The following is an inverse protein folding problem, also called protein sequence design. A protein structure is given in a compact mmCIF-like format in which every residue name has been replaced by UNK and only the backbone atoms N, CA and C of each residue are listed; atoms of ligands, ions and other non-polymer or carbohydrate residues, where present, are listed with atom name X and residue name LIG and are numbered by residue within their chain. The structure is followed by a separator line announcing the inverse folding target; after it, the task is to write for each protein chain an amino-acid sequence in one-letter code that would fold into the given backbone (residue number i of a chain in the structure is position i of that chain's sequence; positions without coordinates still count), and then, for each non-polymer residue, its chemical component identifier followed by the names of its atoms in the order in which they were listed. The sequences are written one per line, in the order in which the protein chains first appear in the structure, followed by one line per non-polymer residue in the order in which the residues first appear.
data_IF_209518608627
#
_entry.id   IF_209518608627
#
_cell.length_a   1.000
_cell.length_b   1.000
_cell.length_c   1.000
_cell.angle_alpha   90.00
_cell.angle_beta   90.00
_cell.angle_gamma   90.00
#
_symmetry.space_group_name_H-M   'P 1'
#
loop_
_entity.id
_entity.type
_entity.pdbx_description
1 polymer ?
#
# COMPACT_ATOMS: atom_id res chain seq x y z
N UNK A 1 -33.83 19.83 -8.60
CA UNK A 1 -33.96 20.43 -7.47
C UNK A 1 -32.90 21.66 -7.99
N UNK A 2 -33.04 22.84 -7.70
CA UNK A 2 -32.30 24.41 -7.58
C UNK A 2 -31.38 23.85 -6.08
N UNK A 3 -29.53 24.46 -7.28
CA UNK A 3 -28.92 24.08 -5.77
C UNK A 3 -28.78 25.37 -4.82
N UNK A 4 -28.50 24.55 -3.57
CA UNK A 4 -28.88 25.64 -2.27
C UNK A 4 -27.58 26.75 -3.02
N UNK A 5 -27.96 27.86 -1.94
CA UNK A 5 -26.89 29.23 -1.91
C UNK A 5 -25.58 28.64 -1.84
N UNK A 6 -25.46 27.63 -0.49
CA UNK A 6 -24.05 27.47 -0.29
C UNK A 6 -23.02 26.59 -1.73
N UNK A 7 -24.13 25.77 -2.12
CA UNK A 7 -23.74 25.11 -3.46
C UNK A 7 -23.30 26.22 -4.49
N UNK A 8 -24.08 27.48 -4.59
CA UNK A 8 -23.17 28.04 -5.39
C UNK A 8 -22.21 29.17 -5.50
N UNK A 9 -22.05 29.03 -3.78
CA UNK A 9 -21.25 29.83 -3.19
C UNK A 9 -19.75 28.85 -3.81
N UNK A 10 -19.88 27.53 -3.26
CA UNK A 10 -18.74 26.72 -3.00
C UNK A 10 -18.12 26.76 -4.50
N UNK A 11 -18.88 26.91 -5.61
CA UNK A 11 -18.90 26.40 -7.09
C UNK A 11 -18.26 27.67 -7.84
N UNK A 12 -18.23 28.66 -7.15
CA UNK A 12 -18.07 30.18 -7.48
C UNK A 12 -16.75 30.43 -6.76
N UNK A 13 -16.29 30.24 -5.96
CA UNK A 13 -14.80 29.28 -5.35
C UNK A 13 -14.20 28.65 -5.72
N UNK A 14 -14.49 27.67 -6.72
CA UNK A 14 -13.84 26.47 -7.02
C UNK A 14 -13.52 25.18 -6.14
N UNK A 15 -14.66 25.07 -5.06
CA UNK A 15 -14.47 24.34 -3.73
C UNK A 15 -14.97 23.16 -4.52
N UNK A 16 -13.67 21.70 -4.81
CA UNK A 16 -13.87 20.63 -5.25
C UNK A 16 -15.25 20.23 -4.19
N UNK A 17 -15.88 19.04 -4.82
CA UNK A 17 -16.95 18.62 -4.49
C UNK A 17 -16.51 16.96 -3.39
N UNK A 18 -16.90 16.82 -2.08
CA UNK A 18 -16.23 15.66 -1.51
C UNK A 18 -15.87 14.16 -2.14
N UNK A 19 -16.37 13.95 -3.16
CA UNK A 19 -16.47 12.60 -4.29
C UNK A 19 -15.12 13.20 -4.79
N UNK A 20 -14.67 14.35 -4.95
CA UNK A 20 -13.54 14.61 -5.77
C UNK A 20 -12.34 14.99 -5.09
N UNK A 21 -12.18 14.60 -3.73
CA UNK A 21 -11.56 14.55 -2.48
C UNK A 21 -11.32 13.34 -1.94
N UNK A 22 -9.98 12.97 -1.94
CA UNK A 22 -9.54 11.30 -1.29
C UNK A 22 -10.07 11.96 0.11
N UNK A 23 -10.75 11.28 1.03
CA UNK A 23 -11.36 11.11 2.11
C UNK A 23 -10.14 11.72 3.33
N UNK A 24 -8.73 10.20 2.75
CA UNK A 24 -7.43 10.30 3.93
C UNK A 24 -6.63 11.16 3.64
N UNK A 25 -6.58 12.15 2.62
CA UNK A 25 -5.53 13.17 2.66
C UNK A 25 -5.97 14.71 2.34
N UNK A 26 -7.24 14.82 2.25
CA UNK A 26 -8.11 15.76 1.82
C UNK A 26 -7.78 16.49 0.01
N UNK A 27 -6.49 15.70 -0.79
CA UNK A 27 -6.58 16.06 -1.61
C UNK A 27 -7.48 15.88 -2.63
N UNK A 28 -7.69 16.54 -3.68
CA UNK A 28 -8.18 16.66 -5.49
C UNK A 28 -7.88 15.61 -5.59
N UNK A 29 -8.91 14.47 -6.14
CA UNK A 29 -8.11 13.37 -7.19
C UNK A 29 -8.50 13.97 -8.42
N UNK A 30 -7.24 13.96 -9.01
CA UNK A 30 -6.90 14.62 -10.51
C UNK A 30 -7.38 13.41 -11.93
N UNK A 31 -7.52 12.55 -11.18
CA UNK A 31 -8.36 11.42 -12.29
C UNK A 31 -9.44 11.86 -12.92
N UNK A 32 -9.44 12.31 -14.34
CA UNK A 32 -10.61 11.80 -14.77
C UNK A 32 -11.36 11.06 -15.14
N UNK A 33 -13.17 10.64 -14.43
CA UNK A 33 -13.88 9.57 -14.36
C UNK A 33 -13.61 9.23 -16.26
N UNK A 34 -13.23 10.04 -16.93
CA UNK A 34 -13.44 9.25 -18.43
C UNK A 34 -12.62 8.70 -19.07
N UNK A 35 -11.48 8.52 -18.24
CA UNK A 35 -10.45 7.39 -18.91
C UNK A 35 -10.00 6.47 -17.79
N UNK A 36 -10.33 6.03 -16.84
CA UNK A 36 -9.80 4.55 -15.87
C UNK A 36 -10.72 3.86 -16.85
N UNK A 37 -10.48 3.16 -17.15
CA UNK A 37 -10.67 1.12 -17.34
C UNK A 37 -10.53 1.00 -15.93
N UNK A 38 -11.31 0.71 -15.36
CA UNK A 38 -11.20 -0.07 -13.90
C UNK A 38 -10.44 -1.40 -13.85
N UNK A 39 -8.96 -1.19 -13.90
CA UNK A 39 -8.01 -2.94 -14.20
C UNK A 39 -8.92 -3.60 -13.04
N UNK A 40 -9.06 -4.75 -12.87
CA UNK A 40 -9.25 -5.27 -11.53
C UNK A 40 -9.50 -6.61 -12.16
N UNK A 41 -8.49 -7.49 -11.30
CA UNK A 41 -9.05 -8.91 -11.63
C UNK A 41 -9.76 -9.85 -10.77
N UNK A 42 -10.41 -10.97 -11.42
CA UNK A 42 -11.27 -11.42 -11.45
C UNK A 42 -11.45 -12.11 -9.79
N UNK A 43 -10.60 -12.58 -9.74
CA UNK A 43 -10.63 -13.35 -7.75
C UNK A 43 -9.53 -13.40 -7.21
N UNK A 44 -9.21 -13.07 -6.01
CA UNK A 44 -8.48 -12.81 -4.84
C UNK A 44 -6.81 -14.09 -5.59
N UNK A 45 -5.67 -13.93 -5.17
CA UNK A 45 -4.51 -14.10 -5.94
C UNK A 45 -4.48 -14.29 -6.97
N UNK A 46 -5.36 -13.61 -8.14
CA UNK A 46 -5.19 -13.73 -9.44
C UNK A 46 -3.95 -12.77 -9.94
N UNK A 47 -3.36 -11.46 -9.41
CA UNK A 47 -2.47 -10.60 -9.14
C UNK A 47 -2.40 -10.59 -7.99
N UNK A 48 -1.08 -10.38 -7.47
CA UNK A 48 -0.98 -9.57 -6.06
C UNK A 48 0.25 -8.64 -6.73
N UNK A 49 0.79 -7.36 -5.75
CA UNK A 49 1.45 -6.26 -6.51
C UNK A 49 2.78 -6.07 -5.46
N UNK A 50 3.90 -6.04 -5.79
CA UNK A 50 5.03 -6.16 -4.67
C UNK A 50 5.83 -4.50 -4.60
N UNK A 51 6.28 -4.00 -4.42
CA UNK A 51 6.57 -2.70 -3.91
C UNK A 51 7.73 -2.67 -2.64
N UNK A 52 8.51 -1.60 -2.97
CA UNK A 52 9.48 -0.85 -1.08
C UNK A 52 9.38 0.40 -0.98
N UNK A 53 8.71 0.42 0.07
CA UNK A 53 8.90 1.88 0.36
C UNK A 53 9.59 2.21 1.47
N UNK A 54 10.77 3.24 0.97
CA UNK A 54 11.87 3.78 1.97
C UNK A 54 11.58 4.38 2.84
N UNK A 55 11.74 4.70 3.94
CA UNK A 55 11.49 5.42 5.19
C UNK A 55 12.68 5.99 6.01
N UNK A 56 12.54 7.19 5.95
CA UNK A 56 13.81 7.27 7.17
C UNK A 56 13.40 6.90 8.59
N UNK A 57 14.38 6.52 9.29
CA UNK A 57 14.27 6.10 10.53
C UNK A 57 13.72 7.20 11.82
N UNK A 58 13.39 6.99 12.86
CA UNK A 58 13.07 8.33 13.75
C UNK A 58 14.13 7.83 14.87
N UNK A 59 14.82 8.94 15.40
CA UNK A 59 15.88 8.92 16.37
C UNK A 59 14.86 8.93 17.31
N UNK A 60 15.65 8.54 18.59
CA UNK A 60 15.20 8.28 20.16
C UNK A 60 15.03 9.70 20.64
N UNK A 61 13.94 9.90 21.23
CA UNK A 61 13.15 11.18 21.57
C UNK A 61 12.52 11.64 20.54
N UNK A 62 12.37 11.19 18.94
CA UNK A 62 11.55 12.04 18.37
C UNK A 62 12.37 12.61 17.21
N UNK A 63 11.75 12.62 15.83
CA UNK A 63 12.96 13.04 14.89
C UNK A 63 11.90 14.62 14.43
N UNK A 64 12.42 15.04 13.49
CA UNK A 64 11.62 16.62 12.96
C UNK A 64 10.38 16.59 13.37
N UNK A 65 9.16 15.56 13.23
CA UNK A 65 7.94 15.98 13.47
C UNK A 65 7.36 16.31 14.80
N UNK A 66 8.25 15.19 15.44
CA UNK A 66 7.94 16.04 17.10
C UNK A 66 8.89 17.26 17.31
N UNK A 67 9.98 17.75 17.13
CA UNK A 67 10.67 19.07 17.10
C UNK A 67 11.36 19.76 15.89
N UNK A 68 10.74 19.48 15.33
CA UNK A 68 10.44 20.75 13.78
C UNK A 68 11.68 20.75 13.33
N UNK A 69 11.93 21.10 12.15
CA UNK A 69 13.07 20.87 11.20
C UNK A 69 14.55 21.69 11.46
N UNK A 70 15.24 21.60 12.58
CA UNK A 70 16.37 21.79 13.14
C UNK A 70 17.95 21.11 12.25
N UNK A 71 18.92 22.04 12.33
CA UNK A 71 20.43 21.42 11.98
C UNK A 71 20.19 19.90 12.94
N UNK A 72 20.37 20.34 14.52
CA UNK A 72 20.22 19.16 15.24
C UNK A 72 19.88 17.72 14.69
N UNK A 73 18.47 17.92 14.39
CA UNK A 73 17.68 16.95 13.81
C UNK A 73 18.05 16.13 12.74
N UNK A 74 18.78 17.06 11.45
CA UNK A 74 19.08 16.51 9.99
C UNK A 74 20.44 15.76 10.43
N UNK A 75 21.26 16.22 11.53
CA UNK A 75 22.68 15.77 11.80
C UNK A 75 22.39 13.90 12.15
N UNK A 76 21.31 13.77 12.85
CA UNK A 76 21.28 12.34 12.89
C UNK A 76 20.50 11.62 12.41
N UNK A 77 21.69 11.26 10.94
CA UNK A 77 21.73 10.58 10.09
C UNK A 77 21.48 8.95 10.22
N UNK A 78 19.90 8.40 11.10
CA UNK A 78 20.26 7.21 11.39
C UNK A 78 19.77 6.01 10.21
N UNK A 79 19.74 6.28 9.22
CA UNK A 79 19.20 5.91 8.06
C UNK A 79 18.09 5.61 7.98
N UNK A 80 17.88 4.24 7.09
CA UNK A 80 16.33 4.19 6.91
C UNK A 80 15.72 2.42 7.15
N UNK A 81 14.23 2.86 6.96
CA UNK A 81 13.92 1.45 7.11
C UNK A 81 13.10 1.21 5.73
N UNK A 82 13.05 -0.10 5.43
CA UNK A 82 12.43 -0.70 4.15
C UNK A 82 11.07 -1.34 4.54
N UNK A 83 10.07 -0.81 3.97
CA UNK A 83 9.30 -1.44 4.22
C UNK A 83 8.40 -1.89 2.80
N UNK A 84 8.36 -3.41 2.61
CA UNK A 84 7.96 -4.41 1.64
C UNK A 84 6.75 -4.77 1.98
N UNK A 85 5.95 -4.06 0.77
CA UNK A 85 4.47 -4.12 1.11
C UNK A 85 4.11 -4.64 -0.18
N UNK A 86 3.10 -5.57 -0.33
CA UNK A 86 2.12 -6.66 -0.67
C UNK A 86 1.06 -6.56 -0.80
N UNK A 87 0.38 -5.87 -2.24
CA UNK A 87 -1.34 -6.26 -1.90
C UNK A 87 -2.09 -7.19 -3.12
N UNK A 88 -3.30 -7.99 -2.81
CA UNK A 88 -3.84 -8.43 -3.19
C UNK A 88 -4.57 -7.39 -4.43
N UNK A 89 -4.56 -7.73 -5.94
CA UNK A 89 -5.17 -6.90 -6.91
C UNK A 89 -6.53 -6.69 -6.55
N UNK A 90 -7.60 -8.11 -6.47
CA UNK A 90 -8.72 -8.42 -6.09
C UNK A 90 -9.33 -7.79 -4.46
N UNK A 91 -8.96 -8.45 -3.91
CA UNK A 91 -9.48 -7.97 -2.50
C UNK A 91 -9.04 -6.50 -1.78
N UNK A 92 -7.66 -6.31 -2.03
CA UNK A 92 -7.02 -5.30 -1.53
C UNK A 92 -6.35 -5.48 0.05
N UNK A 93 -6.39 -7.20 0.09
CA UNK A 93 -5.84 -7.21 1.34
C UNK A 93 -4.19 -7.24 0.83
N UNK A 94 -3.99 -6.72 2.42
CA UNK A 94 -2.29 -5.99 2.33
C UNK A 94 -1.58 -6.94 3.85
N UNK A 95 -0.05 -7.14 2.47
CA UNK A 95 0.60 -7.61 4.04
C UNK A 95 1.95 -6.67 3.73
N UNK A 96 2.49 -6.78 4.91
CA UNK A 96 3.84 -5.28 4.93
C UNK A 96 5.18 -6.45 5.94
N UNK A 97 6.18 -6.04 5.46
CA UNK A 97 7.22 -6.11 6.75
C UNK A 97 8.05 -5.01 6.46
N UNK A 98 9.30 -4.67 7.76
CA UNK A 98 9.96 -3.13 7.99
C UNK A 98 11.26 -4.61 7.62
N UNK A 99 12.15 -4.32 6.91
CA UNK A 99 13.56 -4.53 6.95
C UNK A 99 14.43 -3.55 6.60
N UNK A 100 16.14 -3.76 7.02
CA UNK A 100 17.23 -3.08 6.79
C UNK A 100 17.64 -2.90 5.61
N UNK A 101 16.84 -3.51 4.07
CA UNK A 101 17.72 -3.00 2.66
C UNK A 101 16.21 -3.81 2.21
N UNK A 102 16.34 -3.10 0.56
CA UNK A 102 15.78 -3.44 -0.40
C UNK A 102 16.30 -4.62 -1.59
N UNK A 103 17.27 -5.77 -0.97
CA UNK A 103 17.86 -6.69 -1.94
C UNK A 103 16.86 -7.47 -1.99
N UNK A 104 17.19 -8.57 -3.47
CA UNK A 104 16.39 -9.35 -4.01
C UNK A 104 16.61 -10.61 -3.14
N UNK A 105 17.70 -11.01 -2.04
CA UNK A 105 16.99 -12.11 -0.67
C UNK A 105 15.91 -11.54 0.39
N UNK A 106 16.36 -10.45 0.36
CA UNK A 106 14.94 -9.88 1.05
C UNK A 106 13.38 -9.74 0.97
N UNK A 107 13.52 -9.21 -0.19
CA UNK A 107 12.09 -9.32 -1.17
C UNK A 107 11.81 -10.53 -1.66
N UNK A 108 12.92 -11.95 -1.74
CA UNK A 108 12.48 -13.52 -1.80
C UNK A 108 11.58 -13.54 -0.63
N UNK A 109 12.10 -13.65 0.77
CA UNK A 109 11.95 -14.09 1.79
C UNK A 109 10.69 -13.73 2.42
N UNK A 110 9.95 -12.23 2.08
CA UNK A 110 8.81 -11.19 1.85
C UNK A 110 8.03 -12.37 0.84
N UNK A 111 7.95 -12.25 -0.15
CA UNK A 111 7.35 -13.07 -1.31
C UNK A 111 6.81 -14.38 -0.71
N UNK A 112 8.03 -15.50 -0.16
CA UNK A 112 7.98 -16.46 0.42
C UNK A 112 6.88 -16.25 1.27
N UNK A 113 6.87 -15.42 2.95
CA UNK A 113 6.28 -15.40 3.76
C UNK A 113 4.50 -14.41 3.21
N UNK A 114 4.50 -13.88 2.49
CA UNK A 114 3.69 -12.87 1.90
C UNK A 114 2.51 -14.22 1.09
N UNK A 115 3.27 -15.39 0.54
CA UNK A 115 2.40 -16.33 -0.42
C UNK A 115 1.68 -17.19 0.85
N UNK A 116 2.87 -17.89 2.22
CA UNK A 116 1.86 -18.12 3.28
C UNK A 116 1.00 -17.47 3.71
N UNK A 117 1.26 -16.25 4.04
CA UNK A 117 -0.46 -15.29 4.52
C UNK A 117 -1.57 -15.69 3.54
N UNK A 118 -1.40 -15.62 2.18
CA UNK A 118 -2.77 -15.35 1.39
C UNK A 118 -3.18 -16.81 1.31
N UNK A 119 -2.57 -17.74 1.98
CA UNK A 119 -2.69 -19.57 1.31
C UNK A 119 -2.96 -19.94 2.83
N UNK A 120 -2.74 -19.08 4.17
CA UNK A 120 -3.82 -19.41 5.27
C UNK A 120 -5.18 -19.03 5.42
N UNK A 121 -5.43 -18.09 3.98
CA UNK A 121 -6.73 -17.08 3.84
C UNK A 121 -7.45 -18.03 2.80
N UNK A 122 -6.59 -19.34 2.45
CA UNK A 122 -7.83 -20.14 0.74
C UNK A 122 -7.07 -18.90 -0.19
N UNK A 123 -6.38 -18.30 -0.15
CA UNK A 123 -6.19 -17.56 -1.29
C UNK A 123 -4.68 -18.53 -2.14
N UNK A 124 -4.33 -18.73 -3.41
CA UNK A 124 -3.57 -19.10 -4.42
C UNK A 124 -3.09 -17.97 -5.14
N UNK A 125 -2.07 -17.39 -4.76
CA UNK A 125 -1.37 -16.38 -5.77
C UNK A 125 -1.01 -16.86 -7.25
N UNK A 126 -0.89 -16.18 -8.18
CA UNK A 126 -1.23 -16.64 -9.39
C UNK A 126 0.30 -16.23 -10.02
N UNK A 127 0.01 -14.91 -10.05
CA UNK A 127 0.93 -13.84 -10.56
C UNK A 127 1.44 -12.84 -9.80
N UNK A 128 2.52 -12.23 -9.56
CA UNK A 128 3.42 -10.82 -9.45
C UNK A 128 3.35 -9.94 -10.07
N UNK A 129 3.33 -8.87 -10.01
CA UNK A 129 3.45 -7.55 -10.42
C UNK A 129 4.41 -6.89 -10.02
N UNK A 130 5.45 -6.31 -10.14
CA UNK A 130 6.49 -5.59 -9.43
C UNK A 130 6.93 -4.41 -10.26
N UNK A 131 7.40 -3.38 -10.11
CA UNK A 131 8.54 -2.72 -10.75
C UNK A 131 9.89 -2.77 -11.55
N UNK A 132 10.80 -2.67 -12.44
CA UNK A 132 12.03 -3.16 -12.97
C UNK A 132 12.92 -2.79 -12.23
N UNK A 133 13.14 -2.86 -10.64
CA UNK A 133 13.95 -2.77 -9.82
C UNK A 133 14.58 -4.33 -9.72
N UNK A 134 15.91 -3.95 -9.74
CA UNK A 134 17.47 -4.79 -9.64
C UNK A 134 17.21 -6.06 -8.70
N UNK A 135 16.02 -5.97 -7.80
CA UNK A 135 15.94 -6.46 -6.86
C UNK A 135 14.45 -7.65 -7.28
N UNK A 136 13.97 -7.25 -8.17
CA UNK A 136 13.02 -8.41 -8.46
C UNK A 136 13.25 -9.03 -9.92
N UNK A 137 13.97 -8.21 -10.81
CA UNK A 137 14.23 -8.40 -12.38
C UNK A 137 15.55 -9.35 -12.52
N UNK A 138 16.54 -9.30 -11.75
CA UNK A 138 17.61 -10.00 -11.71
C UNK A 138 17.91 -10.77 -10.23
N UNK A 139 17.18 -10.98 -9.40
CA UNK A 139 17.39 -11.79 -7.98
C UNK A 139 16.95 -13.58 -8.31
N UNK A 140 18.25 -14.21 -8.48
CA UNK A 140 17.91 -15.47 -8.59
C UNK A 140 17.30 -16.30 -7.42
N UNK A 141 17.37 -15.53 -5.67
CA UNK A 141 16.39 -16.07 -4.92
C UNK A 141 14.77 -15.94 -5.31
N UNK A 142 14.77 -14.49 -5.49
CA UNK A 142 13.02 -14.02 -6.25
C UNK A 142 12.56 -14.95 -7.52
N UNK A 143 13.13 -15.62 -8.58
CA UNK A 143 13.24 -16.09 -9.40
C UNK A 143 12.90 -17.31 -8.78
N UNK A 144 13.99 -17.89 -7.34
CA UNK A 144 13.20 -18.98 -6.73
C UNK A 144 11.90 -19.41 -6.44
N UNK A 145 11.82 -18.25 -5.37
CA UNK A 145 10.28 -18.30 -4.85
C UNK A 145 9.25 -18.45 -6.26
N UNK A 146 9.25 -18.22 -7.10
CA UNK A 146 7.93 -17.62 -7.84
C UNK A 146 8.13 -19.44 -8.61
N UNK A 147 9.40 -19.56 -8.94
CA UNK A 147 9.21 -21.28 -9.32
C UNK A 147 8.71 -22.18 -8.63
N UNK A 148 9.10 -22.25 -7.54
CA UNK A 148 9.08 -23.28 -6.60
C UNK A 148 7.16 -23.31 -6.18
N UNK A 149 6.65 -21.91 -6.35
CA UNK A 149 5.36 -21.49 -6.11
C UNK A 149 4.19 -21.88 -7.25
N UNK A 150 4.98 -21.75 -8.31
CA UNK A 150 4.50 -21.77 -9.90
C UNK A 150 3.86 -20.33 -10.22
N UNK A 151 4.32 -19.57 -9.99
CA UNK A 151 4.14 -17.87 -10.16
C UNK A 151 4.56 -17.72 -11.39
N UNK A 152 3.79 -16.67 -11.74
CA UNK A 152 4.41 -15.70 -12.82
C UNK A 152 4.55 -14.35 -12.86
N UNK A 153 5.83 -14.14 -12.82
CA UNK A 153 6.04 -12.50 -12.80
C UNK A 153 5.70 -11.58 -14.01
N UNK A 154 4.99 -10.41 -13.46
CA UNK A 154 4.87 -9.43 -14.39
C UNK A 154 5.50 -8.28 -14.33
N UNK A 155 6.43 -7.17 -15.02
CA UNK A 155 6.50 -6.02 -14.93
C UNK A 155 6.38 -5.12 -15.39
N UNK A 156 5.81 -3.64 -14.67
CA UNK A 156 5.32 -2.36 -15.22
C UNK A 156 5.75 -2.20 -16.66
N UNK A 157 5.05 -1.72 -17.16
CA UNK A 157 5.60 -1.16 -18.34
C UNK A 157 6.63 0.35 -18.38
N UNK A 158 7.33 0.23 -18.87
CA UNK A 158 7.91 1.21 -19.06
C UNK A 158 7.66 2.72 -18.96
N UNK A 159 7.70 3.46 -17.99
CA UNK A 159 6.90 4.72 -18.75
C UNK A 159 5.30 4.89 -18.08
N UNK A 160 4.90 3.55 -17.60
CA UNK A 160 3.49 3.18 -17.47
C UNK A 160 3.18 2.84 -15.64
N UNK A 161 3.91 3.83 -14.65
CA UNK A 161 3.97 4.09 -13.50
C UNK A 161 2.52 3.39 -12.65
N UNK A 162 1.17 3.62 -13.40
CA UNK A 162 -0.22 3.17 -12.92
C UNK A 162 -0.24 1.68 -13.18
N UNK A 163 0.02 0.72 -13.72
CA UNK A 163 -0.13 -0.37 -13.37
C UNK A 163 0.31 -1.14 -12.26
N UNK A 164 1.07 -0.32 -11.69
CA UNK A 164 1.09 -0.88 -10.14
C UNK A 164 0.78 -0.14 -9.13
N UNK A 165 -0.24 0.64 -9.61
CA UNK A 165 -1.19 1.60 -8.75
C UNK A 165 -1.41 1.65 -7.66
N UNK A 166 -1.53 0.04 -7.55
CA UNK A 166 -2.75 -0.69 -6.16
C UNK A 166 -1.48 -0.50 -4.79
N UNK A 167 -0.30 -0.70 -5.09
CA UNK A 167 0.61 -0.74 -4.25
C UNK A 167 0.89 0.56 -3.73
N UNK A 168 1.48 1.38 -4.54
CA UNK A 168 1.53 2.80 -4.66
C UNK A 168 0.65 3.47 -3.74
N UNK A 169 -1.12 3.17 -4.02
CA UNK A 169 -2.10 3.53 -3.00
C UNK A 169 -1.89 3.07 -1.87
N UNK A 170 -1.91 1.63 -1.61
CA UNK A 170 -1.12 1.18 -0.21
C UNK A 170 -0.03 2.06 0.39
N UNK A 171 1.17 1.94 -0.49
CA UNK A 171 1.96 2.64 0.62
C UNK A 171 1.88 3.99 0.64
N UNK A 172 0.82 4.95 -0.07
CA UNK A 172 0.32 6.41 0.38
C UNK A 172 -0.65 6.34 1.67
N UNK A 173 -1.34 5.66 1.55
CA UNK A 173 -2.01 5.09 3.12
C UNK A 173 -1.20 4.73 4.56
N UNK A 174 -0.52 3.86 4.16
CA UNK A 174 0.40 3.49 5.16
C UNK A 174 1.29 4.52 5.37
N UNK A 175 1.71 5.98 4.80
CA UNK A 175 2.85 6.77 4.81
C UNK A 175 1.39 7.91 5.56
N UNK A 176 0.58 8.15 5.40
CA UNK A 176 -0.11 8.89 5.94
C UNK A 176 -1.28 8.42 7.39
N UNK A 177 -0.92 6.88 7.58
CA UNK A 177 -2.36 6.43 8.59
C UNK A 177 -1.82 5.41 9.04
N UNK A 178 -0.20 5.51 8.85
CA UNK A 178 0.83 4.55 9.70
C UNK A 178 2.02 5.44 10.14
N UNK A 179 2.50 5.55 8.97
CA UNK A 179 3.99 6.49 8.88
C UNK A 179 3.87 7.79 9.84
N UNK A 180 3.18 8.24 9.13
CA UNK A 180 3.48 9.76 10.32
C UNK A 180 2.17 10.20 10.27
N UNK A 181 1.77 9.40 10.73
CA UNK A 181 -0.22 9.81 11.19
C UNK A 181 -0.03 10.79 12.30
N UNK A 182 1.18 10.12 13.68
CA UNK A 182 1.48 11.08 14.52
C UNK A 182 3.09 11.15 14.78
N UNK A 183 3.98 11.99 15.43
CA UNK A 183 5.19 11.75 15.42
C UNK A 183 4.69 10.76 16.66
N UNK A 184 6.02 9.72 16.32
CA UNK A 184 6.32 8.64 17.22
C UNK A 184 7.51 9.25 17.75
N UNK A 185 8.07 8.56 19.26
CA UNK A 185 9.51 8.64 19.72
C UNK A 185 10.65 8.27 19.76
N UNK A 186 9.98 6.62 18.79
CA UNK A 186 10.89 6.62 18.24
C UNK A 186 10.75 5.55 17.29
N UNK A 187 11.79 5.23 16.30
CA UNK A 187 11.86 4.18 14.91
C UNK A 187 11.10 2.63 15.79
N UNK A 188 11.38 2.82 17.24
CA UNK A 188 10.59 0.80 17.25
C UNK A 188 9.33 0.93 17.52
N UNK A 189 8.63 2.34 18.12
CA UNK A 189 7.58 2.91 19.00
C UNK A 189 6.65 2.45 17.34
N UNK A 190 6.90 3.20 15.96
CA UNK A 190 6.65 3.33 15.05
C UNK A 190 6.57 1.76 14.26
N UNK A 191 7.40 0.86 14.08
CA UNK A 191 7.93 -0.41 13.81
C UNK A 191 6.69 -1.51 14.42
N UNK A 192 6.26 -1.34 15.76
CA UNK A 192 5.69 -2.32 16.60
C UNK A 192 3.92 -1.73 16.30
N UNK A 193 4.06 -0.41 15.64
CA UNK A 193 2.57 0.15 15.67
C UNK A 193 2.01 -0.71 14.15
N UNK A 194 3.19 -0.93 13.45
CA UNK A 194 2.34 -1.33 11.88
C UNK A 194 1.66 -2.78 12.30
N UNK A 195 1.54 -3.74 12.90
CA UNK A 195 0.45 -5.25 13.18
C UNK A 195 -0.41 -4.29 13.57
N UNK A 196 -0.87 -3.86 14.08
CA UNK A 196 -2.12 -3.48 14.74
C UNK A 196 -2.54 -2.22 12.98
N UNK A 197 -1.91 -1.10 12.55
CA UNK A 197 -2.21 -0.87 11.47
C UNK A 197 -2.99 -1.92 10.56
N UNK A 198 -2.01 -2.74 10.47
CA UNK A 198 -2.44 -3.63 9.22
C UNK A 198 -3.30 -4.81 8.99
N UNK A 199 -3.29 -4.93 10.80
CA UNK A 199 -4.68 -5.22 11.03
C UNK A 199 -6.56 -4.60 10.81
N UNK A 200 -6.28 -3.53 11.15
CA UNK A 200 -6.93 -2.44 11.06
C UNK A 200 -7.31 -2.02 9.76
N UNK A 201 -6.39 -1.95 8.64
CA UNK A 201 -6.18 -2.03 7.36
C UNK A 201 -6.80 -3.07 6.46
N UNK A 202 -6.91 -4.34 6.97
CA UNK A 202 -7.80 -5.43 6.04
C UNK A 202 -8.73 -5.64 6.68
N UNK A 203 -8.88 -5.40 8.00
CA UNK A 203 -10.40 -5.64 8.94
C UNK A 203 -11.56 -4.60 9.05
N UNK A 204 -11.21 -3.84 9.04
CA UNK A 204 -12.02 -2.80 9.64
C UNK A 204 -12.12 -1.63 8.87
N UNK A 205 -11.16 -1.29 8.02
CA UNK A 205 -11.07 -0.03 6.87
C UNK A 205 -11.78 -0.15 6.13
N UNK A 206 -12.65 0.72 5.84
CA UNK A 206 -13.30 0.71 4.29
C UNK A 206 -12.62 1.20 3.14
N UNK A 207 -12.81 0.34 2.07
CA UNK A 207 -12.13 1.04 0.55
C UNK A 207 -13.05 1.07 -0.41
N UNK A 208 -13.08 2.67 -0.90
CA UNK A 208 -13.94 2.80 -1.54
C UNK A 208 -13.65 2.27 -2.78
N UNK A 209 -12.17 2.07 -3.34
CA UNK A 209 -12.10 0.90 -4.65
C UNK A 209 -12.70 -0.23 -4.74
N UNK A 210 -13.03 -1.10 -3.41
CA UNK A 210 -13.90 -1.90 -3.49
C UNK A 210 -15.41 -1.36 -2.98
N UNK A 211 -16.06 -0.65 -3.60
CA UNK A 211 -17.06 -0.40 -2.79
C UNK A 211 -17.42 -0.02 -1.73
N UNK A 212 -16.82 0.11 -0.83
CA UNK A 212 -16.66 0.55 0.69
C UNK A 212 -16.57 -0.57 1.72
N UNK A 213 -16.14 -1.97 1.17
CA UNK A 213 -15.99 -2.83 1.96
C UNK A 213 -14.81 -3.27 2.70
N UNK A 214 -14.51 -4.01 3.58
CA UNK A 214 -13.08 -4.37 3.96
C UNK A 214 -12.29 -5.41 3.10
N UNK A 215 -11.25 -5.54 2.98
CA UNK A 215 -10.48 -6.71 2.27
C UNK A 215 -10.51 -8.00 2.64
N UNK A 216 -11.20 -7.73 3.66
CA UNK A 216 -11.29 -9.30 3.98
C UNK A 216 -12.53 -9.44 3.92
N UNK A 217 -13.77 -8.81 4.10
CA UNK A 217 -15.11 -9.16 3.47
C UNK A 217 -15.56 -9.32 2.06
N UNK A 218 -14.44 -8.85 1.34
CA UNK A 218 -13.84 -9.11 -0.34
C UNK A 218 -13.70 -10.65 -0.50
N UNK A 219 -12.82 -11.02 0.21
CA UNK A 219 -12.41 -12.70 0.88
C UNK A 219 -13.35 -13.17 0.71
N UNK A 220 -14.52 -13.16 1.33
CA UNK A 220 -15.40 -13.48 2.02
C UNK A 220 -16.97 -13.56 1.07
N UNK A 221 -17.04 -12.85 0.50
CA UNK A 221 -18.28 -12.39 -0.66
C UNK A 221 -17.67 -13.06 -1.75
N UNK A 222 -16.59 -13.62 -2.30
CA UNK A 222 -16.17 -14.13 -3.50
C UNK A 222 -16.22 -15.43 -3.83
N UNK A 223 -16.31 -16.20 -2.41
CA UNK A 223 -16.21 -17.54 -1.77
C UNK A 223 -18.08 -18.13 -1.61
N UNK A 224 -18.67 -17.52 -1.38
CA UNK A 224 -20.03 -17.73 -0.96
C UNK A 224 -19.69 -18.31 0.50
N UNK A 225 -18.55 -18.30 1.39
CA UNK A 225 -18.44 -18.87 2.83
C UNK A 225 -19.01 -17.92 3.45
N UNK A 226 -19.29 -18.29 5.20
CA UNK A 226 -19.02 -17.47 6.03
C UNK A 226 -18.26 -17.92 6.85
N UNK A 227 -17.51 -17.41 7.35
CA UNK A 227 -16.84 -17.67 8.19
C UNK A 227 -17.26 -17.34 9.26
#
# INVERSE_FOLDING_TARGET
MQPSTVGRVLRRHHVPLLREIDPATGTVIRATRRSVRRYEHDHPGSLIHIDVKKLGRIPDGGGWRAHGRSEKVRARGIGYDYVHTVIDDHSRLAYAEIHDDEKGTTAAGVLERAIAFYARLGITVERVISDNAFAYRHSHAFHAVLGAHGITQKFIRPHCPWTNGKVERLNRTLATEWAYARPYDSNAERTAALPAWLNYYNLDRAHLGIGGKTPIDRINNGRGQYI
#
